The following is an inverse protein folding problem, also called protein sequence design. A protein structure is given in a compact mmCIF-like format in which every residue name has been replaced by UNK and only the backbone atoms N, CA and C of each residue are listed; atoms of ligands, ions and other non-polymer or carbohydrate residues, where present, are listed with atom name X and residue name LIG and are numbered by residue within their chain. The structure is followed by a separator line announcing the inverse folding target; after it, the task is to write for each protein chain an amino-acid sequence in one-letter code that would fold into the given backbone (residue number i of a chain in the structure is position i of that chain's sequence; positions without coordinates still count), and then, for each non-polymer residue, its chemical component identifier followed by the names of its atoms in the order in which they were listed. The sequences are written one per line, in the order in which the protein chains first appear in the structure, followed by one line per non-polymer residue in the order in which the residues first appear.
data_IF_619392892521
#
_entry.id   IF_619392892521
#
_cell.length_a   1.000
_cell.length_b   1.000
_cell.length_c   1.000
_cell.angle_alpha   90.00
_cell.angle_beta   90.00
_cell.angle_gamma   90.00
#
_symmetry.space_group_name_H-M   'P 1'
#
loop_
_entity.id
_entity.type
_entity.pdbx_description
1 polymer ?
#
# COMPACT_ATOMS: atom_id res chain seq x y z
N UNK A 1 -24.02 2.80 -26.95
CA UNK A 1 -23.78 1.79 -25.54
C UNK A 1 -23.74 0.70 -26.41
N UNK A 2 -23.26 -0.40 -26.10
CA UNK A 2 -22.85 -1.76 -26.54
C UNK A 2 -23.63 -2.69 -26.82
N UNK A 3 -24.04 -3.13 -27.77
CA UNK A 3 -25.12 -4.24 -27.67
C UNK A 3 -24.89 -5.56 -26.55
N UNK A 4 -25.65 -6.69 -26.37
CA UNK A 4 -24.99 -7.75 -25.34
C UNK A 4 -24.01 -8.84 -26.13
N UNK A 5 -23.89 -8.64 -27.24
CA UNK A 5 -23.42 -9.28 -28.12
C UNK A 5 -21.59 -8.23 -28.01
N UNK A 6 -22.20 -7.33 -28.17
CA UNK A 6 -20.30 -6.34 -27.81
C UNK A 6 -20.02 -6.47 -26.68
N UNK A 7 -20.80 -6.61 -25.39
CA UNK A 7 -19.48 -6.73 -24.63
C UNK A 7 -19.62 -7.76 -24.21
N UNK A 8 -19.74 -9.05 -24.89
CA UNK A 8 -19.05 -10.36 -24.41
C UNK A 8 -17.94 -10.22 -25.33
N UNK A 9 -17.72 -9.86 -26.94
CA UNK A 9 -16.80 -9.23 -27.69
C UNK A 9 -15.34 -8.43 -27.14
N UNK A 10 -15.95 -7.60 -26.14
CA UNK A 10 -14.88 -6.69 -25.47
C UNK A 10 -14.48 -7.17 -24.75
N UNK A 11 -14.70 -8.33 -23.94
CA UNK A 11 -14.28 -8.96 -23.03
C UNK A 11 -12.88 -9.84 -23.43
N UNK A 12 -13.03 -10.40 -24.72
CA UNK A 12 -12.41 -10.93 -25.47
C UNK A 12 -11.09 -10.44 -26.00
N UNK A 13 -11.55 -9.42 -26.87
CA UNK A 13 -10.86 -8.36 -26.92
C UNK A 13 -9.94 -7.92 -25.94
N UNK A 14 -10.35 -7.74 -24.98
CA UNK A 14 -9.23 -6.81 -23.72
C UNK A 14 -8.64 -8.45 -23.80
N UNK A 15 -9.03 -9.50 -23.46
CA UNK A 15 -8.08 -10.51 -23.57
C UNK A 15 -6.60 -11.10 -24.52
N UNK A 16 -7.16 -10.32 -26.00
CA UNK A 16 -6.37 -10.55 -26.84
C UNK A 16 -5.28 -9.40 -26.64
N UNK A 17 -5.73 -8.37 -26.74
CA UNK A 17 -4.77 -7.16 -26.33
C UNK A 17 -4.00 -7.66 -25.11
N UNK A 18 -4.05 -7.85 -23.78
CA UNK A 18 -3.05 -7.78 -22.30
C UNK A 18 -2.46 -8.84 -23.40
N UNK A 19 -2.72 -10.18 -24.19
CA UNK A 19 -1.76 -11.22 -24.61
C UNK A 19 -0.94 -10.11 -25.71
N UNK A 20 -1.05 -9.53 -26.41
CA UNK A 20 -0.36 -8.60 -27.43
C UNK A 20 1.02 -7.89 -26.54
N UNK A 21 0.15 -6.97 -25.59
CA UNK A 21 0.84 -6.39 -24.59
C UNK A 21 2.31 -7.33 -23.94
N UNK A 22 1.75 -8.55 -23.81
CA UNK A 22 2.74 -9.40 -23.25
C UNK A 22 3.82 -10.04 -23.89
N UNK A 23 3.36 -10.17 -25.29
CA UNK A 23 4.22 -10.62 -26.40
C UNK A 23 5.07 -9.45 -26.49
N UNK A 24 4.85 -8.16 -26.69
CA UNK A 24 5.44 -7.09 -27.07
C UNK A 24 6.36 -7.01 -26.15
N UNK A 25 6.11 -6.74 -24.51
CA UNK A 25 6.92 -7.00 -23.25
C UNK A 25 7.99 -8.23 -23.38
N UNK A 26 7.59 -9.12 -23.66
CA UNK A 26 8.54 -10.87 -23.78
C UNK A 26 9.55 -10.19 -25.30
N UNK A 27 9.30 -9.52 -26.05
CA UNK A 27 10.14 -9.66 -27.46
C UNK A 27 11.01 -7.87 -26.79
N UNK A 28 10.83 -7.26 -25.83
CA UNK A 28 11.91 -6.74 -25.52
C UNK A 28 12.57 -6.91 -24.88
N UNK A 29 11.95 -7.78 -23.66
CA UNK A 29 13.55 -8.79 -22.83
C UNK A 29 14.09 -9.23 -23.87
N UNK A 30 13.83 -9.25 -25.08
CA UNK A 30 14.92 -10.19 -26.03
C UNK A 30 15.52 -9.15 -27.01
N UNK A 31 15.04 -8.02 -26.56
CA UNK A 31 16.16 -6.77 -26.94
C UNK A 31 16.74 -6.07 -25.83
N UNK A 32 18.05 -5.68 -26.56
CA UNK A 32 18.91 -4.95 -25.69
C UNK A 32 18.38 -3.78 -25.06
N UNK A 33 17.32 -3.06 -25.02
CA UNK A 33 16.90 -1.77 -24.74
C UNK A 33 16.35 -1.74 -23.59
N UNK A 34 17.36 -1.41 -22.13
CA UNK A 34 17.36 -1.24 -20.83
C UNK A 34 16.77 -0.03 -20.56
N UNK A 35 15.76 0.56 -20.27
CA UNK A 35 15.14 1.59 -20.09
C UNK A 35 16.34 2.43 -18.91
N UNK A 36 16.59 3.73 -19.33
CA UNK A 36 17.61 4.68 -18.09
C UNK A 36 16.83 5.04 -17.01
N UNK A 37 16.17 4.94 -16.93
CA UNK A 37 15.02 5.44 -15.51
C UNK A 37 13.87 4.80 -15.50
N UNK A 38 13.26 4.30 -14.60
CA UNK A 38 12.21 3.60 -14.21
C UNK A 38 11.52 4.40 -12.69
N UNK A 39 10.00 4.67 -12.53
CA UNK A 39 9.02 5.29 -11.70
C UNK A 39 8.17 4.62 -10.92
N UNK A 40 8.42 4.39 -9.99
CA UNK A 40 8.21 3.49 -8.63
C UNK A 40 6.80 4.28 -8.08
N UNK A 41 5.43 4.25 -7.78
CA UNK A 41 4.81 5.11 -6.56
C UNK A 41 4.58 4.02 -6.31
N UNK A 42 4.80 4.38 -4.64
CA UNK A 42 4.79 3.54 -3.29
C UNK A 42 3.86 4.39 -1.49
N UNK A 43 3.07 3.90 -2.02
CA UNK A 43 1.66 4.30 -1.14
C UNK A 43 1.85 3.45 0.26
N UNK A 44 2.73 2.24 0.51
CA UNK A 44 2.75 1.59 1.52
C UNK A 44 3.95 2.16 2.22
N UNK A 45 4.42 1.03 3.55
CA UNK A 45 5.53 1.27 3.78
C UNK A 45 7.01 0.87 2.98
N UNK A 46 7.76 1.91 3.24
CA UNK A 46 8.90 1.13 2.32
C UNK A 46 9.45 0.24 2.68
N UNK A 47 9.94 -0.35 3.91
CA UNK A 47 10.19 -1.62 4.26
C UNK A 47 9.68 -2.32 4.13
N UNK A 48 8.09 -2.61 3.59
CA UNK A 48 7.54 -3.96 3.11
C UNK A 48 8.64 -4.03 1.66
N UNK A 49 9.11 -2.96 0.74
CA UNK A 49 9.65 -3.65 -0.61
C UNK A 49 11.10 -3.12 -0.62
N UNK A 50 12.01 -3.02 0.82
CA UNK A 50 13.29 -2.92 0.58
C UNK A 50 13.87 -3.85 0.01
N UNK A 51 13.44 -5.19 -0.03
CA UNK A 51 14.28 -6.44 -0.52
C UNK A 51 14.57 -6.69 -1.84
N UNK A 52 12.80 -6.64 -2.41
CA UNK A 52 12.65 -5.96 -4.03
C UNK A 52 13.49 -4.95 -4.58
N UNK A 53 13.52 -3.82 -4.18
CA UNK A 53 14.20 -2.67 -4.38
C UNK A 53 15.97 -3.04 -3.96
N UNK A 54 16.22 -3.80 -3.81
CA UNK A 54 17.75 -3.91 -3.07
C UNK A 54 18.19 -4.85 -4.46
N UNK A 55 17.30 -5.71 -4.69
CA UNK A 55 17.60 -6.74 -6.05
C UNK A 55 17.97 -5.70 -6.56
N UNK A 56 16.51 -5.34 -7.62
CA UNK A 56 16.80 -4.26 -8.35
C UNK A 56 17.98 -3.36 -8.64
N UNK A 57 18.22 -3.16 -7.72
CA UNK A 57 19.69 -2.25 -7.77
C UNK A 57 20.97 -3.12 -7.94
N UNK A 58 21.04 -4.50 -7.64
CA UNK A 58 22.09 -5.34 -8.07
C UNK A 58 21.72 -5.94 -9.75
N UNK A 59 20.45 -6.25 -10.10
CA UNK A 59 20.45 -6.58 -11.54
C UNK A 59 20.49 -5.24 -12.39
N UNK A 60 20.11 -4.20 -11.97
CA UNK A 60 19.86 -2.83 -12.70
C UNK A 60 20.90 -1.28 -12.88
N UNK A 61 22.07 -1.57 -11.71
CA UNK A 61 23.09 -0.84 -11.58
C UNK A 61 23.15 0.41 -12.05
N UNK A 62 22.79 0.80 -13.56
CA UNK A 62 22.67 1.61 -14.28
C UNK A 62 21.71 2.59 -14.58
N UNK A 63 20.22 1.96 -14.31
CA UNK A 63 18.66 2.47 -14.29
C UNK A 63 18.16 3.19 -12.83
N UNK A 64 18.21 4.52 -13.44
CA UNK A 64 17.64 5.32 -12.22
C UNK A 64 16.26 4.94 -11.55
N UNK A 65 16.43 4.95 -10.47
CA UNK A 65 14.72 4.59 -9.93
C UNK A 65 13.94 5.70 -9.01
N UNK A 66 13.34 6.49 -9.86
CA UNK A 66 12.80 6.97 -9.06
C UNK A 66 11.11 6.55 -7.85
N UNK A 67 11.27 6.50 -7.11
CA UNK A 67 10.33 6.29 -5.91
C UNK A 67 9.80 7.35 -5.91
N UNK A 68 8.23 7.40 -5.63
CA UNK A 68 7.53 8.85 -5.44
C UNK A 68 6.42 8.32 -4.73
N UNK A 69 5.71 9.07 -3.53
CA UNK A 69 4.73 8.61 -2.70
C UNK A 69 3.35 9.85 -3.64
N UNK A 70 2.69 8.99 -3.87
CA UNK A 70 1.61 9.93 -4.16
C UNK A 70 0.73 10.79 -3.34
N UNK A 71 1.05 11.89 -3.24
CA UNK A 71 0.42 13.22 -2.78
C UNK A 71 -0.48 13.80 -3.40
N UNK A 72 -1.77 13.88 -2.89
CA UNK A 72 -2.80 14.36 -3.16
C UNK A 72 -3.33 13.33 -4.39
N UNK A 73 -3.25 12.25 -4.89
CA UNK A 73 -3.23 11.82 -5.48
C UNK A 73 -3.46 9.68 -5.51
N UNK A 74 -4.58 9.29 -5.99
CA UNK A 74 -4.24 7.80 -6.32
C UNK A 74 -3.35 7.45 -7.21
N UNK A 75 -2.46 6.49 -6.49
CA UNK A 75 -1.48 5.73 -7.64
C UNK A 75 -2.54 5.42 -9.21
N UNK A 76 -3.12 5.11 -8.88
CA UNK A 76 -4.38 4.58 -10.51
C UNK A 76 -4.11 5.85 -11.10
N UNK A 77 -4.35 7.06 -10.44
CA UNK A 77 -4.15 8.16 -11.46
C UNK A 77 -2.98 8.67 -11.80
N UNK A 78 -2.29 8.40 -11.10
CA UNK A 78 -0.38 8.43 -11.49
C UNK A 78 -0.05 7.46 -12.60
N UNK A 79 -0.61 6.20 -12.87
CA UNK A 79 -0.51 5.37 -13.51
C UNK A 79 -1.09 5.83 -14.91
N UNK A 80 -2.15 6.04 -14.75
CA UNK A 80 -3.60 6.87 -16.13
C UNK A 80 -3.20 7.72 -16.56
N UNK A 81 -2.20 8.40 -15.85
CA UNK A 81 -1.37 10.05 -16.60
C UNK A 81 0.09 9.63 -16.91
N UNK A 82 0.21 8.63 -17.15
CA UNK A 82 1.79 7.82 -17.49
C UNK A 82 2.71 8.58 -16.56
N UNK A 83 2.48 9.43 -15.48
CA UNK A 83 4.10 9.93 -14.37
C UNK A 83 3.93 8.82 -14.13
N UNK A 84 3.76 7.36 -13.88
CA UNK A 84 4.77 6.51 -12.79
C UNK A 84 4.73 4.93 -13.87
N UNK A 85 5.43 4.53 -13.81
CA UNK A 85 5.50 2.53 -14.56
C UNK A 85 4.82 2.16 -13.98
N UNK A 86 4.96 1.96 -12.48
CA UNK A 86 4.60 1.01 -11.61
C UNK A 86 3.77 1.67 -10.48
N UNK A 87 3.04 1.12 -9.76
CA UNK A 87 2.41 1.16 -8.15
C UNK A 87 1.88 0.52 -7.44
N UNK A 88 2.46 0.53 -6.29
CA UNK A 88 2.57 -0.34 -5.00
C UNK A 88 1.60 0.37 -3.69
N UNK A 89 0.15 -0.33 -3.65
CA UNK A 89 -0.79 0.51 -3.05
C UNK A 89 -1.56 -0.06 -2.03
N UNK A 90 -2.41 0.34 -1.07
CA UNK A 90 -3.59 -0.77 -0.53
C UNK A 90 -4.42 -0.83 -1.40
N UNK A 91 -4.85 -2.18 -1.32
CA UNK A 91 -5.63 -2.99 -2.00
C UNK A 91 -7.01 -1.79 -2.26
N UNK A 92 -7.67 -1.70 -3.01
CA UNK A 92 -8.86 -1.23 -3.75
C UNK A 92 -10.59 -2.12 -3.90
N UNK A 93 -11.58 -2.10 -3.70
CA UNK A 93 -12.43 -2.91 -3.72
C UNK A 93 -12.58 -3.27 -5.47
N UNK A 94 -12.13 -2.00 -6.08
CA UNK A 94 -12.22 -2.16 -7.90
C UNK A 94 -11.34 -1.44 -8.39
N UNK A 95 -10.45 -1.79 -9.31
CA UNK A 95 -9.48 -1.06 -10.51
C UNK A 95 -10.14 -0.22 -11.74
N UNK A 96 -9.99 0.41 -12.05
CA UNK A 96 -10.47 0.89 -13.97
C UNK A 96 -10.04 -0.25 -15.02
N UNK A 97 -10.22 -0.64 -15.74
CA UNK A 97 -10.35 -1.33 -16.46
C UNK A 97 -8.72 -1.69 -17.59
N UNK A 98 -8.42 -0.09 -17.58
CA UNK A 98 -6.95 -0.16 -17.93
C UNK A 98 -5.68 -0.02 -17.29
N UNK A 99 -6.00 -0.31 -15.83
CA UNK A 99 -5.26 -1.10 -14.89
C UNK A 99 -5.16 -2.92 -14.66
N UNK A 100 -4.12 -3.39 -14.87
CA UNK A 100 -3.70 -4.45 -14.06
C UNK A 100 -3.13 -4.25 -12.46
N UNK A 101 -3.51 -5.45 -12.09
CA UNK A 101 -2.87 -5.62 -10.73
C UNK A 101 -2.65 -7.47 -10.28
N UNK A 102 -1.98 -6.93 -9.02
CA UNK A 102 -1.57 -8.29 -8.58
C UNK A 102 -1.48 -8.20 -7.20
N UNK A 103 -2.19 -9.20 -6.23
CA UNK A 103 -2.36 -8.82 -4.75
C UNK A 103 -0.63 -8.85 -4.01
N UNK A 104 -0.14 -8.30 -3.47
CA UNK A 104 1.32 -8.98 -2.63
C UNK A 104 1.50 -9.75 -1.40
N UNK A 105 0.09 -9.36 -0.91
CA UNK A 105 -0.11 -9.74 0.18
C UNK A 105 -1.03 -8.37 1.29
N UNK A 106 -0.89 -8.74 2.35
CA UNK A 106 -1.70 -7.87 3.25
C UNK A 106 -0.94 -7.34 4.81
N UNK A 107 -1.16 -6.45 5.19
CA UNK A 107 -0.89 -5.24 6.02
C UNK A 107 -1.31 -5.31 7.46
N UNK A 108 -0.89 -5.11 8.79
CA UNK A 108 -2.16 -5.39 9.87
C UNK A 108 -1.79 -3.84 10.09
N UNK A 109 -3.12 -2.92 10.51
CA UNK A 109 -3.08 -1.87 10.71
C UNK A 109 -3.18 -2.12 12.44
N UNK A 110 -2.40 -1.52 12.66
CA UNK A 110 -2.77 -1.34 14.32
C UNK A 110 -2.97 0.31 15.00
N UNK A 111 -3.75 0.29 15.93
CA UNK A 111 -4.38 1.60 16.17
C UNK A 111 -2.77 1.50 17.27
N UNK A 112 -2.89 3.21 17.52
CA UNK A 112 -2.05 3.21 18.79
C UNK A 112 -1.79 4.83 18.79
N UNK A 113 -1.30 4.33 20.16
CA UNK A 113 -1.00 5.35 21.05
C UNK A 113 0.29 5.30 21.92
N UNK A 114 0.61 6.81 22.29
CA UNK A 114 2.28 6.95 23.56
C UNK A 114 1.68 6.02 24.49
N UNK A 115 2.67 5.59 25.08
CA UNK A 115 2.34 4.36 26.16
C UNK A 115 1.01 5.61 27.73
N UNK A 116 2.09 6.75 27.80
CA UNK A 116 0.83 7.51 28.41
C UNK A 116 -0.21 8.43 28.38
N UNK A 117 -0.78 8.00 27.33
CA UNK A 117 -1.93 8.67 26.67
C UNK A 117 -2.70 7.65 27.17
N UNK A 118 -4.28 8.78 27.95
CA UNK A 118 -5.26 8.05 28.40
C UNK A 118 -5.66 6.66 27.85
N UNK A 119 -5.97 6.72 26.69
CA UNK A 119 -6.51 5.22 26.05
C UNK A 119 -5.29 4.23 26.18
N UNK A 120 -4.22 4.04 26.21
CA UNK A 120 -3.26 3.48 26.43
C UNK A 120 -3.38 2.36 27.66
N UNK A 121 -4.10 3.59 28.51
CA UNK A 121 -4.32 2.92 29.88
C UNK A 121 -4.90 1.63 30.28
N UNK A 122 -6.10 2.30 29.08
CA UNK A 122 -7.26 1.37 28.97
C UNK A 122 -7.21 -0.20 28.89
N UNK A 123 -7.69 -1.33 29.36
CA UNK A 123 -7.77 -2.46 28.69
C UNK A 123 -8.75 -2.82 27.74
N UNK A 124 -9.12 -2.05 27.69
CA UNK A 124 -10.35 -1.96 26.08
C UNK A 124 -10.37 -0.68 25.76
N UNK A 125 -10.62 -0.10 24.60
CA UNK A 125 -11.10 0.97 24.02
C UNK A 125 -12.59 1.46 22.49
N UNK A 126 -13.32 1.85 23.90
CA UNK A 126 -14.59 2.12 22.92
C UNK A 126 -14.50 2.85 21.83
N UNK A 127 -15.02 3.01 20.91
CA UNK A 127 -15.56 4.05 19.52
C UNK A 127 -15.79 5.19 20.24
N UNK A 128 -16.65 5.21 21.65
CA UNK A 128 -16.71 6.89 22.35
C UNK A 128 -15.83 7.08 22.50
N UNK A 129 -14.82 6.50 23.32
CA UNK A 129 -13.43 6.60 23.83
C UNK A 129 -12.46 7.27 22.53
N UNK A 130 -12.49 6.60 21.76
CA UNK A 130 -11.24 6.96 20.57
C UNK A 130 -11.49 8.16 19.90
N UNK A 131 -13.18 8.69 19.74
CA UNK A 131 -13.73 10.27 19.56
C UNK A 131 -13.06 11.26 20.37
N UNK A 132 -13.43 10.88 21.78
CA UNK A 132 -13.04 11.88 22.71
C UNK A 132 -11.50 12.34 22.73
N UNK A 133 -10.84 11.68 21.85
CA UNK A 133 -9.11 12.08 22.17
C UNK A 133 -8.84 12.82 20.28
N UNK A 134 -7.93 12.99 20.25
CA UNK A 134 -7.51 13.59 18.72
C UNK A 134 -7.02 12.55 18.06
N UNK A 135 -7.03 12.36 16.83
CA UNK A 135 -7.16 11.28 15.86
C UNK A 135 -6.04 11.98 14.63
N UNK A 136 -4.89 11.21 14.38
CA UNK A 136 -3.50 11.95 13.47
C UNK A 136 -3.52 10.76 12.61
N UNK A 137 -4.28 11.06 11.48
CA UNK A 137 -4.64 10.62 10.17
C UNK A 137 -3.47 11.02 8.73
N UNK A 138 -3.15 9.49 8.73
CA UNK A 138 -2.41 9.54 6.89
C UNK A 138 -3.12 10.31 6.08
N UNK A 139 -2.98 11.82 5.64
CA UNK A 139 -4.16 11.97 4.49
C UNK A 139 -4.06 11.47 3.20
N UNK A 140 -3.35 10.64 2.62
CA UNK A 140 -3.58 9.70 1.59
C UNK A 140 -4.96 8.57 1.96
N UNK A 141 -4.89 8.23 3.47
CA UNK A 141 -6.06 7.53 3.80
C UNK A 141 -7.22 7.87 3.87
N UNK A 142 -7.41 9.10 4.35
CA UNK A 142 -8.43 9.72 4.26
C UNK A 142 -10.12 9.53 3.77
N UNK A 143 -10.01 8.82 3.02
CA UNK A 143 -11.51 8.19 2.28
C UNK A 143 -10.96 6.53 1.83
N UNK A 144 -9.96 5.96 1.95
CA UNK A 144 -9.94 4.57 0.50
C UNK A 144 -9.78 3.41 1.62
N UNK A 145 -9.65 3.47 2.96
CA UNK A 145 -9.31 2.53 4.06
C UNK A 145 -11.31 2.02 4.43
N UNK A 146 -11.85 1.39 4.13
CA UNK A 146 -12.98 0.82 4.61
C UNK A 146 -13.45 0.66 5.63
N UNK A 147 -12.27 0.62 6.63
CA UNK A 147 -12.23 0.29 8.06
C UNK A 147 -12.24 1.17 8.77
N UNK A 148 -11.48 2.49 8.22
CA UNK A 148 -11.51 3.82 9.05
C UNK A 148 -12.27 4.38 9.44
N UNK A 149 -14.11 4.20 8.36
CA UNK A 149 -15.15 5.27 8.75
C UNK A 149 -15.45 5.33 10.06
N UNK A 150 -15.79 3.78 10.86
CA UNK A 150 -15.93 4.20 12.17
C UNK A 150 -15.39 5.00 13.37
N UNK A 151 -13.77 5.34 12.67
CA UNK A 151 -12.27 6.10 13.79
C UNK A 151 -12.82 7.63 13.94
N UNK A 152 -14.16 8.50 13.01
CA UNK A 152 -13.69 9.71 12.93
C UNK A 152 -14.54 9.97 14.69
N UNK A 153 -13.27 11.11 14.80
CA UNK A 153 -12.94 11.96 15.46
C UNK A 153 -13.43 13.33 15.11
N UNK A 154 -14.26 14.03 15.74
CA UNK A 154 -13.91 15.73 16.00
C UNK A 154 -13.21 16.15 16.03
N UNK A 155 -11.90 15.80 16.59
CA UNK A 155 -10.61 16.40 16.71
C UNK A 155 -10.11 15.88 15.96
N UNK A 156 -9.50 15.90 14.59
CA UNK A 156 -7.94 15.18 13.46
C UNK A 156 -7.28 16.28 13.24
N UNK A 157 -6.00 15.67 13.47
CA UNK A 157 -4.90 16.40 12.58
C UNK A 157 -4.43 15.49 11.51
N UNK A 158 -4.17 15.89 10.04
CA UNK A 158 -3.71 15.28 8.85
C UNK A 158 -2.03 15.88 8.55
N UNK A 159 -1.30 14.26 8.21
CA UNK A 159 -0.21 14.45 8.09
C UNK A 159 0.14 13.63 6.88
N UNK A 160 0.80 14.17 5.68
CA UNK A 160 0.93 13.79 4.49
C UNK A 160 2.13 12.71 4.67
N UNK A 161 2.99 12.26 5.71
CA UNK A 161 3.95 11.23 5.62
C UNK A 161 4.07 10.17 7.02
N UNK A 162 3.82 9.28 6.81
CA UNK A 162 3.99 7.77 8.10
C UNK A 162 5.11 8.50 9.63
N UNK A 163 6.10 9.08 8.71
CA UNK A 163 7.30 9.71 9.78
C UNK A 163 6.64 11.23 10.69
N UNK A 164 5.97 11.60 10.00
CA UNK A 164 5.70 12.62 10.70
C UNK A 164 4.26 12.17 11.51
N UNK A 165 3.37 11.45 10.91
CA UNK A 165 2.36 10.76 12.34
C UNK A 165 3.23 9.87 13.31
N UNK A 166 4.18 9.25 13.11
CA UNK A 166 5.04 8.54 14.26
C UNK A 166 6.11 9.96 15.21
N UNK A 167 6.42 10.94 14.33
CA UNK A 167 6.79 11.81 15.91
C UNK A 167 5.33 12.71 16.38
N UNK A 168 4.49 12.79 15.90
CA UNK A 168 3.14 13.54 16.32
C UNK A 168 3.28 12.31 17.22
N UNK A 169 2.81 10.78 17.60
CA UNK A 169 2.34 10.22 18.07
C UNK A 169 3.37 9.98 19.30
N UNK A 170 4.77 10.02 18.94
CA UNK A 170 5.73 10.17 20.00
C UNK A 170 5.70 11.36 20.86
N UNK A 171 5.48 12.18 19.94
CA UNK A 171 4.96 13.55 21.20
C UNK A 171 3.98 13.49 21.89
N UNK A 172 3.04 12.31 21.61
CA UNK A 172 1.90 12.04 22.65
C UNK A 172 0.75 13.49 22.21
N UNK A 173 0.52 13.59 20.79
CA UNK A 173 -0.57 14.45 20.30
C UNK A 173 -1.72 14.06 20.52
N UNK A 174 -1.64 12.71 20.06
CA UNK A 174 -3.07 11.68 20.04
C UNK A 174 -2.79 10.10 19.49
N UNK A 175 -3.43 9.58 19.21
CA UNK A 175 -3.83 8.36 18.34
C UNK A 175 -3.91 8.42 17.28
N UNK A 176 -3.00 7.08 16.56
CA UNK A 176 -3.26 7.29 15.04
C UNK A 176 -3.46 5.33 15.00
N UNK A 177 -3.48 5.07 13.35
CA UNK A 177 -3.74 3.41 13.04
C UNK A 177 -2.16 4.12 12.12
N UNK A 178 -1.46 2.90 12.50
CA UNK A 178 -0.34 2.61 11.29
C UNK A 178 -0.21 0.90 11.02
N UNK A 179 0.57 0.85 10.02
CA UNK A 179 0.67 -0.30 9.87
C UNK A 179 1.73 -1.09 10.35
N UNK A 180 1.66 -2.09 11.48
CA UNK A 180 2.31 -2.65 12.43
C UNK A 180 3.86 -2.41 12.13
N UNK A 181 3.88 -3.12 10.99
CA UNK A 181 5.62 -2.90 10.68
C UNK A 181 6.09 -1.71 10.32
N UNK A 182 5.67 -1.27 10.69
CA UNK A 182 6.02 0.72 10.56
C UNK A 182 6.45 0.63 12.00
N UNK A 183 6.22 0.01 12.64
CA UNK A 183 6.07 0.56 14.38
C UNK A 183 6.47 -0.44 15.67
N UNK A 184 6.98 -2.02 14.82
CA UNK A 184 7.39 -2.70 15.90
C UNK A 184 8.76 -2.49 16.75
N UNK A 185 9.77 -1.57 16.23
CA UNK A 185 10.12 -1.37 17.40
C UNK A 185 10.19 -0.53 18.47
N UNK A 186 8.97 0.79 18.07
CA UNK A 186 8.63 1.74 19.38
C UNK A 186 7.61 0.40 20.14
N UNK A 187 6.45 -0.76 19.75
CA UNK A 187 5.81 -1.69 20.52
C UNK A 187 6.60 -2.42 20.80
N UNK A 188 8.38 -2.79 21.01
CA UNK A 188 8.81 -3.67 21.66
C UNK A 188 9.31 -2.84 22.47
N UNK A 189 9.78 -1.89 22.55
CA UNK A 189 10.61 -0.85 23.19
C UNK A 189 8.98 -0.52 24.35
N UNK A 190 7.88 -0.60 24.11
CA UNK A 190 7.17 0.06 24.61
C UNK A 190 6.76 1.27 24.76
N UNK A 191 7.33 1.93 23.59
CA UNK A 191 7.05 3.59 23.46
C UNK A 191 5.52 3.67 23.07
N UNK A 192 5.50 2.67 22.33
CA UNK A 192 3.73 2.42 21.69
C UNK A 192 2.77 1.84 22.74
N UNK A 193 1.58 1.72 22.61
CA UNK A 193 0.88 0.93 22.82
C UNK A 193 -0.43 1.10 22.11
N UNK A 194 -0.79 -0.70 21.55
CA UNK A 194 -1.75 -0.83 20.59
C UNK A 194 -2.46 -0.68 21.17
N UNK A 195 -3.64 0.48 20.84
CA UNK A 195 -4.99 0.25 21.72
C UNK A 195 -5.66 -1.18 21.06
N UNK A 196 -6.73 -2.28 22.11
CA UNK A 196 -7.70 -3.11 21.90
C UNK A 196 -8.62 -2.59 21.63
N UNK A 197 -9.23 -2.38 20.79
CA UNK A 197 -10.88 -1.99 20.26
C UNK A 197 -11.64 -2.90 21.36
N UNK A 198 -13.27 -2.82 21.72
CA UNK A 198 -13.55 -3.42 22.97
C UNK A 198 -14.74 -4.39 21.85
N UNK A 199 -14.86 -3.08 20.29
CA UNK A 199 -15.44 -4.36 19.04
C UNK A 199 -14.82 -4.97 18.57
N UNK A 200 -13.82 -5.26 18.38
CA UNK A 200 -13.14 -6.50 17.97
C UNK A 200 -12.08 -6.62 18.61
N UNK A 201 -12.00 -7.39 19.94
CA UNK A 201 -10.99 -7.62 20.50
C UNK A 201 -10.19 -8.97 20.05
N UNK A 202 -10.37 -9.53 19.25
CA UNK A 202 -9.87 -10.81 18.50
C UNK A 202 -9.44 -10.59 16.82
N UNK A 203 -9.77 -9.49 16.50
CA UNK A 203 -9.49 -9.35 15.21
C UNK A 203 -8.52 -8.16 15.28
N UNK A 204 -6.92 -8.80 14.03
CA UNK A 204 -6.50 -7.98 13.24
C UNK A 204 -7.34 -6.93 12.44
N UNK A 205 -6.64 -5.89 11.65
CA UNK A 205 -6.90 -4.93 10.86
C UNK A 205 -6.32 -5.08 10.07
N UNK A 206 -7.07 -6.16 8.81
CA UNK A 206 -6.03 -6.82 7.75
C UNK A 206 -6.34 -5.81 6.19
N UNK A 207 -5.56 -5.25 5.53
CA UNK A 207 -5.49 -4.48 4.44
C UNK A 207 -4.63 -5.23 3.28
N UNK A 208 -5.40 -5.33 2.13
CA UNK A 208 -4.54 -6.01 0.98
C UNK A 208 -3.35 -4.72 0.43
N UNK A 209 -2.40 -5.34 -0.22
CA UNK A 209 -1.45 -4.83 -0.85
C UNK A 209 -1.39 -5.43 -2.24
N UNK A 210 -1.62 -4.33 -2.92
CA UNK A 210 -1.48 -4.90 -4.52
C UNK A 210 -0.50 -3.89 -5.03
N UNK A 211 0.35 -4.74 -6.59
CA UNK A 211 1.22 -4.01 -7.36
C UNK A 211 -0.04 -3.83 -8.86
N UNK A 212 0.11 -2.82 -9.61
CA UNK A 212 -0.35 -1.78 -10.13
C UNK A 212 -0.11 -1.41 -11.19
N UNK A 213 -0.11 -1.50 -12.38
CA UNK A 213 0.31 -1.04 -13.58
C UNK A 213 -1.03 -0.68 -15.09
N UNK A 214 -0.61 -0.04 -15.60
CA UNK A 214 -0.62 0.53 -16.98
C UNK A 214 -1.14 -0.64 -17.83
N UNK A 215 -2.04 -1.58 -18.42
CA UNK A 215 -1.86 -2.25 -19.47
C UNK A 215 -1.53 -1.62 -20.70
N UNK A 216 -2.02 -0.07 -21.02
CA UNK A 216 -1.11 0.68 -22.29
C UNK A 216 -0.14 0.90 -22.17
N UNK A 217 0.61 0.69 -21.31
CA UNK A 217 1.70 0.91 -20.71
C UNK A 217 3.25 -0.16 -21.07
N UNK A 218 3.88 -0.78 -21.94
CA UNK A 218 4.91 -1.03 -22.56
C UNK A 218 6.28 -0.57 -21.83
N UNK A 219 6.70 -1.64 -20.91
CA UNK A 219 7.93 -1.51 -19.80
C UNK A 219 8.86 -2.18 -20.61
N UNK A 220 10.03 -1.22 -20.19
CA UNK A 220 11.20 -2.24 -20.63
C UNK A 220 11.74 -3.07 -19.63
N UNK A 221 13.16 -3.70 -20.39
CA UNK A 221 13.30 -4.74 -19.47
C UNK A 221 13.32 -4.66 -18.40
N UNK A 222 13.96 -3.55 -17.60
CA UNK A 222 13.96 -3.35 -15.96
C UNK A 222 12.55 -3.00 -15.28
N UNK A 223 11.55 -3.02 -16.32
CA UNK A 223 10.51 -2.48 -15.68
C UNK A 223 9.42 -3.61 -15.66
N UNK A 224 10.14 -4.68 -16.60
CA UNK A 224 9.34 -5.86 -16.65
C UNK A 224 10.23 -6.72 -15.35
N UNK A 225 11.43 -6.57 -15.49
CA UNK A 225 11.77 -7.32 -14.48
C UNK A 225 11.67 -7.05 -12.98
N UNK A 226 11.30 -5.49 -12.49
CA UNK A 226 10.66 -5.45 -11.48
C UNK A 226 8.97 -5.41 -11.28
N UNK A 227 8.40 -5.68 -11.98
CA UNK A 227 7.52 -5.51 -12.34
C UNK A 227 7.25 -7.36 -11.84
N UNK A 228 7.75 -8.05 -12.11
CA UNK A 228 7.76 -9.57 -11.88
C UNK A 228 8.14 -10.10 -10.63
N UNK A 229 9.35 -9.68 -10.26
CA UNK A 229 10.01 -9.38 -8.55
C UNK A 229 9.00 -9.27 -7.80
N UNK A 230 8.57 -7.73 -7.77
CA UNK A 230 7.50 -7.81 -7.22
C UNK A 230 6.04 -8.19 -7.04
N UNK A 231 5.76 -9.36 -8.28
CA UNK A 231 4.79 -10.25 -8.29
C UNK A 231 5.06 -11.14 -7.14
N UNK A 232 6.20 -11.95 -7.18
CA UNK A 232 6.69 -13.15 -6.10
C UNK A 232 7.09 -12.17 -5.25
N UNK A 233 7.44 -11.17 -4.78
CA UNK A 233 7.42 -10.47 -3.53
C UNK A 233 6.29 -10.62 -2.66
N UNK A 234 6.26 -11.32 -1.70
CA UNK A 234 5.31 -11.41 -0.43
C UNK A 234 5.63 -10.39 0.83
N UNK A 235 4.59 -9.72 0.64
CA UNK A 235 4.57 -9.03 1.96
C UNK A 235 3.86 -9.74 3.10
N UNK A 236 4.61 -9.66 3.56
CA UNK A 236 4.14 -10.64 5.51
C UNK A 236 4.10 -9.54 6.51
N UNK A 237 3.04 -9.76 6.95
CA UNK A 237 3.01 -9.09 8.34
C UNK A 237 3.13 -10.17 9.43
N UNK A 238 4.09 -10.11 10.29
CA UNK A 238 4.30 -11.39 11.19
C UNK A 238 2.48 -11.15 12.45
N UNK A 239 2.25 -12.29 12.78
CA UNK A 239 1.54 -12.18 14.01
C UNK A 239 1.88 -11.45 14.72
N UNK A 240 0.73 -11.56 16.21
CA UNK A 240 1.45 -10.99 17.53
C UNK A 240 2.43 -12.16 18.14
N UNK A 241 2.74 -12.97 17.48
CA UNK A 241 3.44 -14.22 18.25
C UNK A 241 4.63 -13.98 17.14
N UNK A 242 4.77 -13.66 16.36
CA UNK A 242 5.86 -13.50 15.28
C UNK A 242 6.01 -14.35 13.93
N UNK A 243 4.84 -15.11 14.09
CA UNK A 243 5.19 -16.20 12.64
C UNK A 243 4.23 -15.27 11.89
N UNK A 244 4.63 -15.43 10.29
CA UNK A 244 4.01 -15.54 9.07
C UNK A 244 2.62 -15.87 8.93
N UNK A 245 1.74 -14.50 8.88
CA UNK A 245 0.66 -14.71 8.12
C UNK A 245 0.36 -15.83 7.33
N UNK A 246 0.27 -17.16 7.04
CA UNK A 246 -0.08 -17.57 6.03
C UNK A 246 -1.62 -17.43 6.21
N UNK A 247 -2.31 -16.86 5.05
CA UNK A 247 -3.87 -17.39 4.51
C UNK A 247 -3.75 -18.53 3.58
#
# INVERSE_FOLDING_TARGET
MLTPAGRKLLNEVELVLERCLDLESQANDLGELVEPRLTLAIEVPYNALMPAITDFSTHFPAVDLDIRHPFHGDVSELLRKDEVDLGVAFAQPAYPRDLGFSQMGKLILAHVARRDHPLAQQASVSFAQLRSYRRLVFSAHNNTLPSTEYLDSARSWQAESYLALLEMTRAGLGWTTLPRQLILRELEAGEFVELQLAAYPHTDWLVGVDLIWSKARVLGKAGVWLKRRLQDHKVYELDRNGNATTL
#
